data_IF_647297183952
#
_entry.id   IF_647297183952
#
_cell.length_a   1.000
_cell.length_b   1.000
_cell.length_c   1.000
_cell.angle_alpha   90.00
_cell.angle_beta   90.00
_cell.angle_gamma   90.00
#
_symmetry.space_group_name_H-M   'P 1'
#
loop_
_entity.id
_entity.type
_entity.pdbx_description
1 polymer ?
#
# COMPACT_ATOMS: atom_id res chain seq x y z
N UNK A 1 2.53 -1.15 30.79
CA UNK A 1 2.90 -1.99 29.55
C UNK A 1 3.48 -0.63 29.31
N UNK A 2 4.94 -0.32 28.72
CA UNK A 2 5.85 0.89 28.10
C UNK A 2 5.08 1.52 26.99
N UNK A 3 4.79 2.33 26.81
CA UNK A 3 4.64 2.94 25.42
C UNK A 3 5.06 2.48 23.94
N UNK A 4 6.71 2.38 24.20
CA UNK A 4 7.38 1.44 22.86
C UNK A 4 6.64 0.24 23.05
N UNK A 5 5.77 -0.67 23.63
CA UNK A 5 5.60 -2.05 23.52
C UNK A 5 4.30 -2.04 22.82
N UNK A 6 3.42 -1.20 23.03
CA UNK A 6 2.26 -0.82 22.62
C UNK A 6 2.73 -0.50 20.65
N UNK A 7 3.15 0.60 20.66
CA UNK A 7 3.60 0.89 19.22
C UNK A 7 3.96 -0.22 18.07
N UNK A 8 5.12 -1.27 18.62
CA UNK A 8 5.02 -2.93 17.68
C UNK A 8 4.00 -3.34 17.57
N UNK A 9 2.82 -3.46 17.83
CA UNK A 9 1.69 -4.68 17.80
C UNK A 9 1.20 -4.82 16.26
N UNK A 10 1.33 -3.19 16.09
CA UNK A 10 0.76 -3.61 14.70
C UNK A 10 1.26 -3.63 13.59
N UNK A 11 2.45 -2.95 13.38
CA UNK A 11 3.41 -3.50 12.41
C UNK A 11 3.53 -4.76 12.64
N UNK A 12 4.03 -5.44 13.75
CA UNK A 12 4.16 -6.71 14.01
C UNK A 12 2.98 -7.65 13.20
N UNK A 13 1.69 -7.08 14.02
CA UNK A 13 0.96 -8.00 13.64
C UNK A 13 0.78 -8.35 11.91
N UNK A 14 0.58 -7.04 11.04
CA UNK A 14 0.98 -6.89 9.88
C UNK A 14 1.30 -7.80 9.24
N UNK A 15 3.24 -7.90 9.79
CA UNK A 15 3.87 -8.75 9.34
C UNK A 15 3.78 -10.20 9.81
N UNK A 16 3.19 -10.79 10.80
CA UNK A 16 2.53 -12.06 11.08
C UNK A 16 1.73 -12.75 10.24
N UNK A 17 0.72 -11.85 9.58
CA UNK A 17 -0.43 -12.13 8.66
C UNK A 17 0.28 -12.42 7.41
N UNK A 18 1.28 -11.27 7.22
CA UNK A 18 2.00 -11.67 5.57
C UNK A 18 2.68 -12.85 5.54
N UNK A 19 3.40 -13.10 6.68
CA UNK A 19 4.00 -13.96 6.57
C UNK A 19 3.18 -15.86 6.66
N UNK A 20 2.15 -15.60 7.73
CA UNK A 20 1.27 -16.83 7.38
C UNK A 20 0.76 -17.20 6.31
N UNK A 21 0.42 -15.80 5.55
CA UNK A 21 -0.62 -15.91 4.16
C UNK A 21 0.39 -16.75 2.89
N UNK A 22 1.78 -16.18 3.33
CA UNK A 22 3.03 -16.08 1.80
C UNK A 22 2.99 -17.92 2.05
N UNK A 23 3.38 -18.04 3.49
CA UNK A 23 3.44 -19.56 3.71
C UNK A 23 2.25 -20.36 3.12
N UNK A 24 1.02 -19.98 3.61
CA UNK A 24 -0.18 -21.11 3.13
C UNK A 24 -0.16 -20.74 1.45
N UNK A 25 1.09 -19.99 0.91
CA UNK A 25 0.55 -19.38 -0.70
C UNK A 25 -0.50 -18.50 -1.42
N UNK A 26 -0.52 -18.11 -0.20
CA UNK A 26 -2.07 -16.95 -0.96
C UNK A 26 -1.16 -15.35 -0.65
N UNK A 27 -1.29 -14.36 -0.53
CA UNK A 27 -0.96 -13.19 -0.81
C UNK A 27 -1.22 -12.60 0.71
N UNK A 28 0.29 -12.43 0.81
CA UNK A 28 0.77 -11.68 2.47
C UNK A 28 0.24 -10.40 2.09
N UNK A 29 0.57 -9.75 0.92
CA UNK A 29 -0.26 -8.49 1.13
C UNK A 29 -1.84 -7.89 1.34
N UNK A 30 -2.29 -8.71 0.93
CA UNK A 30 -3.83 -8.92 0.88
C UNK A 30 -4.10 -9.14 2.51
N UNK A 31 -3.55 -10.15 2.88
CA UNK A 31 -3.64 -10.57 4.32
C UNK A 31 -3.40 -9.60 5.63
N UNK A 32 -2.47 -8.92 5.11
CA UNK A 32 -1.71 -7.46 6.12
C UNK A 32 -3.22 -6.51 6.45
N UNK A 33 -3.51 -6.42 4.87
CA UNK A 33 -4.61 -5.21 4.49
C UNK A 33 -5.53 -5.67 5.04
N UNK A 34 -6.06 -7.01 5.12
CA UNK A 34 -7.56 -7.66 5.84
C UNK A 34 -7.53 -7.20 7.36
N UNK A 35 -6.24 -7.60 7.70
CA UNK A 35 -5.76 -7.55 9.15
C UNK A 35 -5.93 -6.15 9.58
N UNK A 36 -5.46 -5.43 8.96
CA UNK A 36 -6.03 -3.58 8.87
C UNK A 36 -6.98 -3.20 9.34
N UNK A 37 -7.80 -4.02 8.46
CA UNK A 37 -9.60 -3.56 8.27
C UNK A 37 -10.17 -4.27 9.05
N UNK A 38 -10.04 -5.14 9.73
CA UNK A 38 -10.14 -6.33 10.80
C UNK A 38 -9.93 -5.22 12.05
N UNK A 39 -9.05 -4.98 12.11
CA UNK A 39 -8.47 -4.46 13.58
C UNK A 39 -9.17 -3.16 13.47
N UNK A 40 -8.71 -2.26 12.62
CA UNK A 40 -9.97 -0.68 12.65
C UNK A 40 -11.37 -1.05 12.91
N UNK A 41 -11.82 -2.36 12.54
CA UNK A 41 -13.17 -2.84 12.92
C UNK A 41 -13.35 -3.12 14.59
N UNK A 42 -12.20 -4.04 14.99
CA UNK A 42 -12.39 -4.46 16.38
C UNK A 42 -12.04 -3.65 17.79
N UNK A 43 -10.99 -2.61 16.96
CA UNK A 43 -10.54 -1.51 18.37
C UNK A 43 -11.22 -0.45 17.93
N UNK A 44 -11.64 -0.08 16.81
CA UNK A 44 -12.45 1.40 16.74
C UNK A 44 -12.22 2.24 16.73
N UNK A 45 -11.68 3.96 17.60
CA UNK A 45 -10.84 4.56 17.91
C UNK A 45 -9.44 3.90 18.54
N UNK A 46 -8.43 3.62 17.65
CA UNK A 46 -7.64 3.66 18.36
C UNK A 46 -6.81 4.46 18.88
N UNK A 47 -6.08 4.58 19.53
CA UNK A 47 -5.39 6.41 20.45
C UNK A 47 -4.90 6.74 19.41
N UNK A 48 -5.47 8.26 19.78
CA UNK A 48 -4.67 9.49 18.29
C UNK A 48 -3.59 8.91 17.96
N UNK A 49 -2.73 8.92 19.56
CA UNK A 49 -1.60 8.82 18.78
C UNK A 49 -0.58 7.80 18.46
N UNK A 50 -1.53 6.35 18.76
CA UNK A 50 -1.22 5.24 17.92
C UNK A 50 -1.41 5.68 16.30
N UNK A 51 -2.21 5.95 15.82
CA UNK A 51 -2.58 6.08 14.43
C UNK A 51 -1.64 7.47 13.43
N UNK A 52 -1.44 8.27 14.57
CA UNK A 52 -0.26 9.16 14.17
C UNK A 52 1.42 8.76 14.01
N UNK A 53 1.63 7.54 14.95
CA UNK A 53 2.90 6.94 14.97
C UNK A 53 3.09 6.18 13.59
N UNK A 54 1.83 5.46 13.28
CA UNK A 54 1.66 4.40 12.12
C UNK A 54 1.95 4.75 11.14
N UNK A 55 1.46 6.49 11.29
CA UNK A 55 1.14 6.95 10.05
C UNK A 55 2.33 7.50 9.30
N UNK A 56 3.33 8.28 10.39
CA UNK A 56 4.72 8.80 10.56
C UNK A 56 5.59 7.92 10.17
N UNK A 57 5.60 6.68 10.70
CA UNK A 57 6.64 5.92 10.40
C UNK A 57 6.60 5.11 8.73
N UNK A 58 5.36 4.70 8.87
CA UNK A 58 4.57 4.81 7.69
C UNK A 58 5.35 5.25 6.24
N UNK A 59 5.10 6.27 6.64
CA UNK A 59 5.57 7.49 5.95
C UNK A 59 6.95 7.62 5.33
N UNK A 60 8.13 7.39 6.52
CA UNK A 60 9.18 6.63 6.50
C UNK A 60 9.49 5.91 5.46
N UNK A 61 8.78 4.66 5.87
CA UNK A 61 9.28 3.05 5.36
C UNK A 61 8.74 3.77 3.98
N UNK A 62 7.31 4.58 3.42
CA UNK A 62 7.23 4.58 1.94
C UNK A 62 8.40 5.59 1.51
N UNK A 63 8.55 6.29 2.02
CA UNK A 63 10.07 7.37 1.49
C UNK A 63 11.19 6.72 1.24
N UNK A 64 11.47 5.62 1.83
CA UNK A 64 12.65 4.89 1.85
C UNK A 64 12.51 3.78 0.41
N UNK A 65 11.58 2.81 0.13
CA UNK A 65 11.02 2.15 -0.90
C UNK A 65 11.05 2.95 -2.28
N UNK A 66 10.37 4.93 -2.30
CA UNK A 66 10.36 5.41 -3.10
C UNK A 66 12.08 5.90 -3.45
N UNK A 67 12.63 5.93 -2.35
CA UNK A 67 14.01 6.20 -2.76
C UNK A 67 14.73 5.09 -2.92
N UNK A 68 14.98 3.90 -2.70
CA UNK A 68 15.94 2.85 -3.21
C UNK A 68 15.10 2.84 -4.34
N UNK A 69 13.94 2.68 -5.37
CA UNK A 69 13.53 2.39 -6.29
C UNK A 69 13.42 3.20 -7.28
N UNK A 70 14.08 5.05 -6.54
CA UNK A 70 14.37 6.00 -7.42
C UNK A 70 15.93 5.21 -8.29
N UNK A 71 16.66 5.20 -6.73
CA UNK A 71 18.06 4.92 -7.12
C UNK A 71 18.37 3.91 -7.98
N UNK A 72 17.68 2.44 -7.82
CA UNK A 72 17.64 1.75 -8.86
C UNK A 72 17.39 1.59 -10.40
N UNK A 73 16.24 2.53 -10.39
CA UNK A 73 15.91 2.78 -11.92
C UNK A 73 16.91 4.26 -12.27
N UNK A 74 18.03 4.97 -11.92
CA UNK A 74 18.75 5.57 -12.49
C UNK A 74 19.90 4.62 -12.87
N UNK A 75 20.03 3.57 -11.98
CA UNK A 75 21.04 3.13 -12.73
C UNK A 75 20.69 2.46 -13.89
N UNK A 76 19.94 1.91 -14.31
CA UNK A 76 19.23 1.52 -15.64
C UNK A 76 18.36 2.95 -16.66
N UNK A 77 19.09 3.82 -16.11
CA UNK A 77 18.36 4.88 -16.99
C UNK A 77 18.88 4.54 -18.35
N UNK A 78 19.71 4.00 -18.88
CA UNK A 78 20.69 3.73 -19.99
C UNK A 78 20.00 3.02 -20.84
N UNK A 79 18.79 1.85 -20.46
CA UNK A 79 18.17 0.85 -20.62
C UNK A 79 16.89 1.17 -21.59
N UNK A 80 16.28 3.10 -20.96
CA UNK A 80 15.27 3.43 -20.99
C UNK A 80 14.97 3.99 -22.57
N UNK A 81 14.18 2.80 -23.31
CA UNK A 81 14.18 3.16 -24.64
C UNK A 81 12.79 3.83 -24.81
N UNK A 82 12.66 4.72 -26.36
CA UNK A 82 11.30 4.96 -26.63
C UNK A 82 10.01 4.15 -26.24
N UNK A 83 9.90 3.11 -26.70
CA UNK A 83 8.85 2.29 -26.23
C UNK A 83 8.77 1.97 -25.02
N UNK A 84 9.75 1.94 -24.48
CA UNK A 84 9.38 1.70 -22.54
C UNK A 84 8.12 2.96 -21.84
N UNK A 85 8.88 4.43 -22.73
CA UNK A 85 7.99 5.66 -22.34
C UNK A 85 7.10 5.74 -22.77
N UNK A 86 6.93 5.15 -24.36
CA UNK A 86 5.31 4.88 -24.92
C UNK A 86 4.46 4.04 -23.97
N UNK A 87 4.95 3.01 -23.40
CA UNK A 87 3.83 1.85 -22.51
C UNK A 87 3.77 2.67 -21.35
N UNK A 88 4.78 3.53 -20.92
CA UNK A 88 4.71 4.02 -19.70
C UNK A 88 3.14 4.82 -19.48
N UNK A 89 2.91 5.93 -20.49
CA UNK A 89 2.30 6.90 -20.72
C UNK A 89 0.76 6.18 -20.85
N UNK A 90 1.47 5.18 -22.03
CA UNK A 90 -0.11 4.14 -22.24
C UNK A 90 -0.60 3.28 -21.32
N UNK A 91 0.46 2.95 -20.12
CA UNK A 91 -0.30 2.12 -18.60
C UNK A 91 -0.65 3.24 -17.66
N UNK A 92 -0.24 4.12 -17.79
CA UNK A 92 -0.87 5.39 -16.54
C UNK A 92 -2.05 6.27 -17.69
N UNK A 93 -2.17 6.04 -18.66
CA UNK A 93 -3.64 6.58 -19.39
C UNK A 93 -3.90 5.81 -19.33
N UNK A 94 -4.64 4.36 -20.27
CA UNK A 94 -5.24 3.63 -20.54
C UNK A 94 -5.49 2.21 -19.79
N UNK A 95 -4.17 1.83 -19.57
CA UNK A 95 -4.80 0.18 -18.17
C UNK A 95 -4.92 1.07 -17.53
N UNK A 96 -4.96 2.35 -16.77
CA UNK A 96 -5.48 2.82 -15.39
C UNK A 96 -6.58 3.12 -15.84
N UNK A 97 -7.23 4.08 -16.52
CA UNK A 97 -8.55 5.34 -16.57
C UNK A 97 -9.81 3.36 -17.28
N UNK A 98 -9.18 2.80 -18.06
CA UNK A 98 -10.91 1.56 -18.51
C UNK A 98 -11.18 1.07 -17.09
N UNK A 99 -10.50 0.78 -16.12
CA UNK A 99 -10.51 0.03 -14.99
C UNK A 99 -11.84 0.72 -13.82
N UNK A 100 -11.17 1.67 -13.85
CA UNK A 100 -11.92 2.99 -12.84
C UNK A 100 -13.11 3.20 -13.85
N UNK A 101 -12.96 3.43 -15.11
CA UNK A 101 -14.25 3.41 -16.01
C UNK A 101 -15.42 2.50 -16.15
N UNK A 102 -14.86 1.35 -15.99
CA UNK A 102 -15.53 -0.08 -16.40
C UNK A 102 -16.51 0.18 -14.74
N UNK A 103 -15.32 0.23 -13.67
CA UNK A 103 -15.66 0.04 -12.27
C UNK A 103 -16.81 1.13 -11.96
N UNK A 104 -17.09 2.46 -12.33
CA UNK A 104 -18.03 3.59 -12.62
C UNK A 104 -18.83 3.29 -13.36
N UNK A 105 -19.10 2.48 -14.56
CA UNK A 105 -20.02 2.36 -15.13
C UNK A 105 -20.94 1.77 -14.66
N UNK A 106 -22.19 2.06 -14.15
CA UNK A 106 -23.29 1.65 -13.55
C UNK A 106 -23.33 2.38 -12.13
N UNK A 107 -22.79 3.14 -11.66
CA UNK A 107 -22.90 3.71 -10.53
C UNK A 107 -23.47 5.03 -11.28
N UNK A 108 -24.76 5.36 -11.51
CA UNK A 108 -25.39 6.79 -10.98
C UNK A 108 -24.80 7.65 -10.06
N UNK A 109 -23.61 8.24 -10.47
CA UNK A 109 -23.31 9.74 -9.20
C UNK A 109 -24.44 10.42 -9.07
N UNK A 110 -25.23 9.78 -8.34
CA UNK A 110 -26.28 11.48 -7.99
C UNK A 110 -25.23 12.08 -7.54
N UNK A 111 -24.88 13.26 -8.23
CA UNK A 111 -24.11 14.53 -7.29
C UNK A 111 -25.38 15.23 -6.60
N UNK A 112 -25.66 14.70 -5.54
CA UNK A 112 -26.45 15.79 -4.68
C UNK A 112 -25.58 16.39 -3.63
#
# INVERSE_FOLDING_TARGET
MTETYKRLVFPTLALLLWAIADFLGGSGFIAAFVGGLVTARVFGKIEEDFTTFIESEGQLIILAVFFIFGAVIVSKASDITAATVAYAILSLTIIRMIPVAGALAGKHLHYQ
#
